data_IF_790239492452
#
_entry.id   IF_790239492452
#
_cell.length_a   1.000
_cell.length_b   1.000
_cell.length_c   1.000
_cell.angle_alpha   90.00
_cell.angle_beta   90.00
_cell.angle_gamma   90.00
#
_symmetry.space_group_name_H-M   'P 1'
#
loop_
_entity.id
_entity.type
_entity.pdbx_description
1 polymer ?
#
# COMPACT_ATOMS: atom_id res chain seq x y z
N UNK A 1 -6.23 14.80 -42.35
CA UNK A 1 -7.07 15.58 -44.07
C UNK A 1 -7.05 14.32 -44.40
N UNK A 2 -7.36 12.97 -44.29
CA UNK A 2 -7.72 12.40 -45.48
C UNK A 2 -9.58 12.05 -46.00
N UNK A 3 -10.24 12.73 -45.29
CA UNK A 3 -11.87 12.57 -45.53
C UNK A 3 -12.59 13.48 -46.43
N UNK A 4 -11.67 14.32 -47.31
CA UNK A 4 -12.42 15.93 -47.68
C UNK A 4 -13.58 16.54 -47.08
N UNK A 5 -13.83 16.28 -46.24
CA UNK A 5 -14.81 17.21 -45.26
C UNK A 5 -13.97 18.52 -44.31
N UNK A 6 -14.72 19.73 -44.92
CA UNK A 6 -14.69 20.84 -44.72
C UNK A 6 -14.94 20.92 -43.15
N UNK A 7 -13.77 21.29 -42.37
CA UNK A 7 -14.22 21.11 -40.41
C UNK A 7 -14.87 22.46 -40.00
N UNK A 8 -14.59 23.43 -41.29
CA UNK A 8 -14.99 24.73 -40.49
C UNK A 8 -16.32 24.59 -40.80
N UNK A 9 -17.51 23.96 -41.40
CA UNK A 9 -18.82 23.81 -41.88
C UNK A 9 -19.53 23.02 -40.70
N UNK A 10 -18.71 22.44 -39.83
CA UNK A 10 -19.17 21.20 -39.18
C UNK A 10 -19.84 22.05 -37.51
N UNK A 11 -20.87 21.82 -36.76
CA UNK A 11 -20.89 22.27 -35.78
C UNK A 11 -20.71 21.06 -34.70
N UNK A 12 -19.11 21.36 -33.76
CA UNK A 12 -18.54 20.59 -33.28
C UNK A 12 -19.61 20.30 -32.15
N UNK A 13 -20.27 19.09 -31.40
CA UNK A 13 -21.02 19.27 -30.12
C UNK A 13 -20.18 18.76 -29.04
N UNK A 14 -18.61 18.58 -29.12
CA UNK A 14 -17.66 18.79 -27.99
C UNK A 14 -17.40 20.08 -26.89
N UNK A 15 -17.07 19.92 -25.52
CA UNK A 15 -16.64 20.85 -24.65
C UNK A 15 -15.94 22.30 -25.52
N UNK A 16 -16.94 23.44 -25.40
CA UNK A 16 -16.19 24.34 -26.09
C UNK A 16 -16.18 24.81 -27.57
N UNK A 17 -17.74 23.37 -28.01
CA UNK A 17 -17.60 23.96 -29.40
C UNK A 17 -16.89 22.48 -30.05
N UNK A 18 -15.91 22.36 -29.89
CA UNK A 18 -15.04 21.21 -30.46
C UNK A 18 -15.43 20.06 -31.12
N UNK A 19 -15.15 20.01 -32.45
CA UNK A 19 -15.42 19.08 -33.67
C UNK A 19 -14.98 18.12 -32.96
N UNK A 20 -15.95 16.64 -32.55
CA UNK A 20 -15.01 15.31 -32.29
C UNK A 20 -15.70 14.21 -33.19
N UNK A 21 -15.02 13.16 -33.07
CA UNK A 21 -14.97 12.32 -33.92
C UNK A 21 -16.11 11.46 -34.15
N UNK A 22 -17.22 11.75 -33.67
CA UNK A 22 -18.45 11.39 -33.81
C UNK A 22 -19.49 12.59 -34.99
N UNK A 23 -18.87 13.58 -34.51
CA UNK A 23 -19.41 14.55 -35.85
C UNK A 23 -18.76 14.56 -37.05
N UNK A 24 -17.84 14.26 -37.30
CA UNK A 24 -17.02 13.94 -38.27
C UNK A 24 -17.39 12.49 -39.31
N UNK A 25 -17.50 11.89 -38.19
CA UNK A 25 -18.27 10.05 -39.15
C UNK A 25 -20.29 10.50 -39.33
N UNK A 26 -20.60 11.45 -38.67
CA UNK A 26 -21.80 11.77 -38.96
C UNK A 26 -22.52 12.35 -40.11
N UNK A 27 -21.02 13.28 -40.55
CA UNK A 27 -21.19 14.20 -41.70
C UNK A 27 -20.54 13.11 -43.10
N UNK A 28 -19.81 12.29 -42.59
CA UNK A 28 -19.53 11.41 -43.88
C UNK A 28 -20.42 10.45 -44.14
N UNK A 29 -21.90 10.11 -43.45
CA UNK A 29 -22.45 9.22 -43.34
C UNK A 29 -23.73 9.82 -44.14
N UNK A 30 -23.86 11.27 -43.86
CA UNK A 30 -25.28 12.13 -44.57
C UNK A 30 -24.68 13.16 -45.36
N UNK A 31 -23.87 12.63 -45.94
CA UNK A 31 -23.24 12.94 -47.60
C UNK A 31 -23.32 14.72 -47.75
N UNK A 32 -22.85 15.37 -46.63
CA UNK A 32 -22.81 16.74 -46.68
C UNK A 32 -24.24 17.42 -47.38
N UNK A 33 -24.62 17.94 -46.42
CA UNK A 33 -25.68 18.80 -46.77
C UNK A 33 -26.59 19.23 -45.60
N UNK A 34 -26.21 21.17 -45.37
CA UNK A 34 -26.80 21.42 -44.23
C UNK A 34 -28.02 21.58 -44.52
N UNK A 35 -29.29 21.96 -44.27
CA UNK A 35 -30.42 22.36 -43.69
C UNK A 35 -31.78 22.56 -42.87
N UNK A 36 -31.65 24.28 -43.09
CA UNK A 36 -31.86 24.76 -41.64
C UNK A 36 -33.48 24.89 -41.19
N UNK A 37 -34.14 24.80 -40.03
CA UNK A 37 -35.73 25.34 -40.13
C UNK A 37 -36.82 24.31 -39.25
N UNK A 38 -37.28 24.78 -38.20
CA UNK A 38 -38.49 25.20 -37.72
C UNK A 38 -39.36 24.22 -37.74
N UNK A 39 -40.05 23.80 -36.73
CA UNK A 39 -41.77 23.59 -36.85
C UNK A 39 -41.74 23.61 -34.91
N UNK A 40 -42.61 24.76 -34.09
CA UNK A 40 -43.18 24.95 -33.12
C UNK A 40 -44.05 24.04 -33.46
N UNK A 41 -45.09 23.06 -32.37
CA UNK A 41 -45.98 22.58 -32.05
C UNK A 41 -46.15 22.23 -30.30
N UNK A 42 -46.90 22.66 -29.67
CA UNK A 42 -46.90 23.39 -28.11
C UNK A 42 -47.88 22.31 -27.04
N UNK A 43 -46.98 21.98 -26.35
CA UNK A 43 -47.96 21.76 -25.26
C UNK A 43 -49.06 20.48 -24.78
N UNK A 44 -49.02 19.42 -24.00
CA UNK A 44 -50.00 19.38 -23.10
C UNK A 44 -49.23 18.31 -22.21
N UNK A 45 -49.83 18.59 -20.66
CA UNK A 45 -48.74 18.27 -19.31
C UNK A 45 -50.77 17.92 -18.81
N UNK A 46 -50.54 17.31 -17.38
CA UNK A 46 -49.93 16.78 -16.95
C UNK A 46 -50.64 14.97 -16.34
N UNK A 47 -49.47 13.80 -16.56
CA UNK A 47 -50.44 13.20 -15.09
C UNK A 47 -48.95 12.26 -15.09
N UNK A 48 -48.77 11.51 -13.14
CA UNK A 48 -48.14 10.91 -12.92
C UNK A 48 -47.70 9.84 -13.50
N UNK A 49 -46.08 9.25 -12.69
CA UNK A 49 -46.07 7.90 -12.08
C UNK A 49 -44.56 7.22 -12.32
N UNK A 50 -44.05 6.89 -11.40
CA UNK A 50 -42.74 6.52 -11.18
C UNK A 50 -41.02 6.96 -11.94
N UNK A 51 -40.31 7.30 -10.68
CA UNK A 51 -39.37 7.04 -11.11
C UNK A 51 -38.47 5.98 -11.15
N UNK A 52 -38.23 5.08 -12.55
CA UNK A 52 -37.34 3.88 -12.61
C UNK A 52 -36.10 4.49 -13.07
N UNK A 53 -34.78 4.84 -12.32
CA UNK A 53 -33.36 5.13 -12.36
C UNK A 53 -33.35 4.18 -13.63
N UNK A 54 -32.73 4.28 -14.96
CA UNK A 54 -32.80 3.72 -16.15
C UNK A 54 -31.31 3.69 -15.87
N UNK A 55 -30.08 2.67 -15.62
CA UNK A 55 -28.89 2.83 -15.80
C UNK A 55 -28.97 1.91 -17.25
N UNK A 56 -28.48 2.60 -18.06
CA UNK A 56 -28.35 2.30 -19.41
C UNK A 56 -27.06 1.45 -19.48
N UNK A 57 -26.95 -0.51 -18.84
CA UNK A 57 -25.38 -0.75 -20.01
C UNK A 57 -26.01 -0.72 -21.33
N UNK A 58 -24.87 -0.61 -22.06
CA UNK A 58 -24.50 -0.43 -23.35
C UNK A 58 -24.18 -1.89 -23.46
N UNK A 59 -25.02 -2.97 -24.00
CA UNK A 59 -24.70 -4.63 -24.54
C UNK A 59 -23.69 -4.33 -25.01
N UNK A 60 -22.44 -5.27 -24.56
CA UNK A 60 -21.64 -5.44 -25.07
C UNK A 60 -21.94 -6.32 -26.00
N UNK A 61 -21.20 -6.72 -27.34
CA UNK A 61 -21.73 -7.92 -28.05
C UNK A 61 -20.92 -8.68 -27.39
N UNK A 62 -22.03 -10.09 -26.91
CA UNK A 62 -21.58 -11.33 -26.31
C UNK A 62 -21.08 -12.02 -27.69
N UNK A 63 -19.84 -12.28 -28.31
CA UNK A 63 -19.31 -13.50 -28.88
C UNK A 63 -18.36 -13.85 -28.34
N UNK A 64 -19.03 -15.28 -27.46
CA UNK A 64 -17.87 -16.79 -27.38
C UNK A 64 -16.83 -16.56 -26.07
N UNK A 65 -17.26 -15.57 -25.50
CA UNK A 65 -15.84 -15.11 -24.43
C UNK A 65 -16.65 -16.14 -23.04
N UNK A 66 -16.23 -17.34 -22.76
CA UNK A 66 -16.48 -18.19 -21.36
C UNK A 66 -15.83 -17.14 -20.11
N UNK A 67 -16.68 -15.81 -19.25
CA UNK A 67 -16.73 -15.49 -18.46
C UNK A 67 -17.34 -15.72 -17.74
N UNK A 68 -16.92 -15.78 -16.31
CA UNK A 68 -17.89 -16.04 -14.77
C UNK A 68 -18.01 -14.87 -14.51
N UNK A 69 -18.93 -14.16 -13.87
CA UNK A 69 -18.52 -12.83 -13.18
C UNK A 69 -18.86 -13.17 -11.39
N UNK A 70 -17.67 -12.97 -10.86
CA UNK A 70 -17.86 -13.34 -9.63
C UNK A 70 -18.20 -11.99 -8.51
N UNK A 71 -18.92 -11.92 -7.71
CA UNK A 71 -20.00 -10.94 -7.00
C UNK A 71 -18.75 -10.23 -6.04
N UNK A 72 -18.74 -8.73 -6.00
CA UNK A 72 -18.00 -8.63 -5.14
C UNK A 72 -18.67 -8.12 -4.01
N UNK A 73 -17.54 -9.37 -2.67
CA UNK A 73 -18.02 -8.77 -0.80
C UNK A 73 -17.95 -7.04 -0.68
N UNK A 74 -19.02 -6.82 -0.05
CA UNK A 74 -19.28 -5.35 0.77
C UNK A 74 -17.62 -5.21 1.28
N UNK A 75 -16.81 -6.15 2.33
CA UNK A 75 -15.20 -5.95 2.94
C UNK A 75 -14.67 -5.51 1.28
N UNK A 76 -14.57 -6.16 0.47
CA UNK A 76 -14.13 -6.32 -0.61
C UNK A 76 -14.11 -4.67 -1.55
N UNK A 77 -15.16 -4.39 -1.34
CA UNK A 77 -15.47 -2.80 -1.89
C UNK A 77 -15.40 -1.83 -0.88
N UNK A 78 -15.52 -2.19 0.32
CA UNK A 78 -14.55 -0.61 1.21
C UNK A 78 -12.93 -0.63 1.15
N UNK A 79 -12.65 -2.03 0.99
CA UNK A 79 -10.86 -2.01 0.59
C UNK A 79 -10.47 -1.61 -0.23
N UNK A 80 -11.41 -1.88 -1.15
CA UNK A 80 -11.30 -1.43 -2.82
C UNK A 80 -10.97 0.51 -3.19
N UNK A 81 -12.17 0.83 -2.08
CA UNK A 81 -12.59 2.49 -1.97
C UNK A 81 -11.24 3.11 -0.82
N UNK A 82 -10.65 2.17 0.07
CA UNK A 82 -9.51 2.91 0.44
C UNK A 82 -7.99 2.74 -0.21
N UNK A 83 -8.16 2.02 -0.44
CA UNK A 83 -6.92 1.98 -1.45
C UNK A 83 -7.06 2.74 -2.43
N UNK A 84 -7.71 3.15 -3.23
CA UNK A 84 -8.22 4.18 -4.34
C UNK A 84 -7.58 5.52 -3.53
N UNK A 85 -8.67 5.94 -2.11
CA UNK A 85 -7.79 7.26 -1.95
C UNK A 85 -6.42 7.31 -1.56
N UNK A 86 -6.03 5.93 -0.55
CA UNK A 86 -4.13 6.32 -0.44
C UNK A 86 -3.55 6.75 -1.73
N UNK A 87 -3.74 5.79 -2.73
CA UNK A 87 -3.10 5.51 -3.97
C UNK A 87 -2.93 6.91 -4.63
N UNK A 88 -4.27 7.58 -4.74
CA UNK A 88 -4.46 9.17 -5.43
C UNK A 88 -4.44 10.26 -4.56
N UNK A 89 -4.64 10.05 -3.42
CA UNK A 89 -4.77 11.53 -2.28
C UNK A 89 -3.12 11.40 -1.28
N UNK A 90 -2.46 10.25 -1.77
CA UNK A 90 -0.95 10.11 -0.80
C UNK A 90 0.12 10.30 -1.81
N UNK A 91 1.34 11.33 -1.86
CA UNK A 91 2.08 10.95 -2.68
C UNK A 91 3.17 9.82 -2.13
N UNK A 92 3.30 8.88 -2.75
CA UNK A 92 4.05 8.18 -2.72
C UNK A 92 5.75 8.26 -2.95
N UNK A 93 6.49 8.26 -1.75
CA UNK A 93 7.97 8.16 -2.26
C UNK A 93 8.40 6.67 -1.80
N UNK A 94 9.07 5.98 -2.40
CA UNK A 94 9.61 4.54 -2.35
C UNK A 94 10.82 4.79 -2.09
N UNK A 95 11.38 3.79 -1.03
CA UNK A 95 12.89 4.18 -0.23
C UNK A 95 13.53 2.15 -0.08
N UNK A 96 14.04 1.74 -0.64
CA UNK A 96 14.82 0.09 -0.29
C UNK A 96 16.16 0.35 0.40
N UNK A 97 16.15 -0.62 1.27
CA UNK A 97 17.86 -0.65 2.01
C UNK A 97 17.61 -2.17 1.94
N UNK A 98 19.16 -2.93 1.73
CA UNK A 98 19.35 -4.42 1.57
C UNK A 98 19.75 -4.59 3.77
N UNK A 99 19.20 -5.33 3.98
CA UNK A 99 20.08 -5.78 5.22
C UNK A 99 20.21 -6.92 5.73
N UNK A 100 21.39 -6.86 6.42
CA UNK A 100 21.59 -8.13 6.84
C UNK A 100 21.17 -9.04 8.32
N UNK A 101 20.45 -10.10 8.49
CA UNK A 101 19.60 -10.71 9.35
C UNK A 101 20.36 -12.05 10.22
N UNK A 102 22.08 -11.92 9.80
CA UNK A 102 22.61 -13.08 10.37
C UNK A 102 22.93 -12.74 12.27
N UNK A 103 23.36 -11.74 11.94
CA UNK A 103 23.22 -11.45 13.68
C UNK A 103 21.60 -11.67 14.64
N UNK A 104 20.35 -11.28 13.78
CA UNK A 104 19.43 -11.22 14.42
C UNK A 104 18.74 -12.95 14.22
N UNK A 105 19.19 -13.65 13.14
CA UNK A 105 18.82 -14.94 13.42
C UNK A 105 19.99 -15.90 14.40
N UNK A 106 20.84 -15.35 14.07
CA UNK A 106 21.71 -15.64 15.70
C UNK A 106 21.17 -16.17 17.11
N UNK A 107 20.83 -14.63 17.23
CA UNK A 107 20.22 -14.45 18.51
C UNK A 107 18.62 -15.31 18.84
N UNK A 108 18.02 -14.95 17.47
CA UNK A 108 16.92 -15.65 17.82
C UNK A 108 17.03 -17.57 18.33
N UNK A 109 17.91 -17.95 17.46
CA UNK A 109 18.24 -19.25 18.17
C UNK A 109 19.12 -19.65 19.58
N UNK A 110 19.59 -18.52 19.75
CA UNK A 110 19.90 -18.45 21.45
C UNK A 110 18.84 -18.43 22.10
N UNK A 111 17.88 -17.23 22.16
CA UNK A 111 17.20 -17.15 22.87
C UNK A 111 15.83 -18.59 22.82
N UNK A 112 15.95 -19.45 21.69
CA UNK A 112 15.35 -20.50 21.50
C UNK A 112 15.98 -21.84 22.35
N UNK A 113 17.05 -21.14 22.67
CA UNK A 113 17.98 -22.64 23.23
C UNK A 113 18.07 -22.07 25.07
N UNK A 114 18.28 -21.04 24.94
CA UNK A 114 18.26 -20.68 26.38
C UNK A 114 17.12 -20.23 27.09
N UNK A 115 16.00 -19.72 26.91
CA UNK A 115 15.16 -19.58 27.05
C UNK A 115 13.33 -20.28 26.94
N UNK A 116 13.87 -21.19 25.62
CA UNK A 116 12.41 -22.20 25.30
C UNK A 116 11.97 -20.76 24.27
N UNK A 117 12.13 -19.34 23.74
CA UNK A 117 11.37 -18.60 23.67
C UNK A 117 10.99 -19.29 21.87
N UNK A 118 10.11 -19.13 21.51
CA UNK A 118 9.13 -19.67 20.12
C UNK A 118 9.38 -17.90 19.41
N UNK A 119 10.38 -17.43 19.03
CA UNK A 119 10.21 -15.66 18.50
C UNK A 119 10.39 -16.01 16.87
N UNK A 120 9.59 -15.57 16.38
CA UNK A 120 9.45 -15.33 14.96
C UNK A 120 10.15 -14.24 14.22
N UNK A 121 10.84 -13.93 12.98
CA UNK A 121 11.72 -13.03 12.37
C UNK A 121 11.18 -11.56 12.44
N UNK A 122 9.52 -11.60 12.21
CA UNK A 122 8.26 -10.92 12.27
C UNK A 122 8.86 -9.96 13.79
N UNK A 123 8.64 -11.19 14.42
CA UNK A 123 8.64 -9.80 16.08
C UNK A 123 9.74 -9.07 16.24
N UNK A 124 11.09 -9.66 15.80
CA UNK A 124 12.41 -8.40 15.57
C UNK A 124 11.86 -7.46 14.65
N UNK A 125 11.59 -7.81 13.69
CA UNK A 125 11.04 -6.51 12.61
C UNK A 125 10.30 -5.33 13.53
N UNK A 126 8.78 -5.75 14.06
CA UNK A 126 8.19 -5.22 14.84
C UNK A 126 8.82 -4.12 15.80
N UNK A 127 9.74 -5.14 16.46
CA UNK A 127 10.61 -4.39 17.70
C UNK A 127 12.01 -3.50 17.18
N UNK A 128 12.53 -3.89 16.06
CA UNK A 128 13.29 -3.07 15.24
C UNK A 128 12.47 -1.46 14.91
N UNK A 129 11.34 -1.55 14.01
CA UNK A 129 10.78 -0.70 13.87
C UNK A 129 9.84 0.39 14.69
N UNK A 130 9.64 -0.56 15.89
CA UNK A 130 9.56 0.43 17.38
C UNK A 130 10.21 1.29 17.57
N UNK A 131 11.78 0.57 17.79
CA UNK A 131 13.07 1.18 18.23
C UNK A 131 13.17 2.76 17.09
N UNK A 132 13.40 1.79 16.12
CA UNK A 132 13.83 3.15 15.34
C UNK A 132 12.56 4.32 14.55
N UNK A 133 11.34 3.91 14.85
CA UNK A 133 10.62 5.16 15.17
C UNK A 133 10.45 5.78 16.41
N UNK A 134 11.19 5.11 17.49
CA UNK A 134 11.56 6.30 18.70
C UNK A 134 12.90 7.22 18.29
N UNK A 135 13.82 6.56 17.76
CA UNK A 135 14.95 7.27 17.28
C UNK A 135 14.73 8.28 16.26
N UNK A 136 13.73 8.08 15.25
CA UNK A 136 13.14 8.98 14.10
C UNK A 136 11.90 9.18 14.22
N UNK A 137 11.21 10.09 15.25
CA UNK A 137 9.92 10.16 15.33
C UNK A 137 8.90 10.98 14.60
N UNK A 138 10.11 11.77 13.33
CA UNK A 138 9.59 12.67 11.97
C UNK A 138 8.88 11.10 11.41
N UNK A 139 9.67 10.01 11.35
CA UNK A 139 8.94 8.63 10.49
C UNK A 139 7.33 8.69 11.00
N UNK A 140 7.10 8.73 12.49
CA UNK A 140 6.18 7.81 13.18
C UNK A 140 5.04 9.33 13.32
N UNK A 141 4.74 9.90 11.91
CA UNK A 141 4.02 11.32 12.00
C UNK A 141 2.28 10.92 10.48
N UNK A 142 1.04 11.84 10.94
CA UNK A 142 0.49 11.62 9.55
C UNK A 142 0.30 12.66 8.86
N UNK A 143 -0.02 12.91 7.81
CA UNK A 143 -1.08 14.43 7.19
C UNK A 143 -1.98 14.95 7.45
N UNK A 144 -2.42 15.54 8.24
CA UNK A 144 -3.73 16.42 8.62
C UNK A 144 -3.81 17.40 7.94
N UNK A 145 -5.10 17.39 6.67
CA UNK A 145 -5.52 19.16 5.98
C UNK A 145 -5.38 20.08 6.52
N UNK A 146 -5.83 20.38 8.14
CA UNK A 146 -5.82 21.30 8.85
C UNK A 146 -4.40 21.82 9.21
N UNK A 147 -4.15 20.99 10.02
CA UNK A 147 -2.85 21.25 10.66
C UNK A 147 -1.40 20.93 9.97
N UNK A 148 -1.45 20.35 9.00
CA UNK A 148 -0.08 19.96 8.20
C UNK A 148 0.30 18.28 8.68
N UNK A 149 2.04 18.72 9.00
CA UNK A 149 2.22 17.51 9.60
C UNK A 149 1.90 17.12 11.31
N UNK A 150 1.60 16.01 11.90
CA UNK A 150 1.44 15.65 13.25
C UNK A 150 2.16 14.38 13.56
N UNK A 151 2.63 14.57 14.78
CA UNK A 151 3.71 13.53 15.47
C UNK A 151 2.56 12.33 16.34
N UNK A 152 3.08 11.38 16.28
CA UNK A 152 2.53 10.23 16.88
C UNK A 152 2.69 10.48 18.16
N UNK A 153 1.77 10.31 19.21
CA UNK A 153 2.46 9.92 20.59
C UNK A 153 3.12 8.59 20.95
N UNK A 154 2.23 7.50 20.47
CA UNK A 154 2.59 6.47 20.97
C UNK A 154 3.34 5.64 19.34
N UNK A 155 4.00 4.47 19.28
CA UNK A 155 4.48 4.12 18.52
C UNK A 155 3.78 2.84 18.20
N UNK A 156 2.68 2.57 17.45
CA UNK A 156 1.54 1.86 17.74
C UNK A 156 1.63 1.14 15.71
N UNK A 157 2.53 -0.21 15.86
CA UNK A 157 2.13 -1.05 14.93
C UNK A 157 1.24 -1.97 13.90
N UNK A 158 0.46 -1.43 13.21
CA UNK A 158 -0.76 -2.18 12.16
C UNK A 158 0.82 -3.49 11.72
N UNK A 159 -0.31 -4.79 11.53
CA UNK A 159 0.59 -6.18 10.58
C UNK A 159 -0.27 -6.81 9.74
N UNK A 160 0.09 -6.30 8.86
CA UNK A 160 -1.03 -6.94 8.01
C UNK A 160 -1.17 -8.54 7.99
N UNK A 161 -2.20 -9.03 8.03
CA UNK A 161 -2.62 -10.35 7.81
C UNK A 161 -3.52 -10.78 7.10
N UNK A 162 -3.22 -11.93 6.25
CA UNK A 162 -4.22 -11.81 5.01
C UNK A 162 -5.06 -13.36 6.09
N UNK A 163 -6.55 -13.12 5.55
CA UNK A 163 -7.38 -13.78 5.86
C UNK A 163 -8.64 -14.28 4.83
N UNK A 164 -9.10 -15.39 5.08
CA UNK A 164 -9.92 -15.62 3.92
C UNK A 164 -11.23 -14.62 3.60
N UNK A 165 -11.25 -13.54 4.27
CA UNK A 165 -12.58 -12.72 4.30
C UNK A 165 -11.53 -11.63 3.84
N UNK A 166 -10.14 -11.44 3.69
CA UNK A 166 -9.56 -10.35 3.13
C UNK A 166 -8.31 -9.79 3.88
N UNK A 167 -7.71 -8.93 3.69
CA UNK A 167 -6.39 -8.14 4.42
C UNK A 167 -6.82 -7.72 6.01
N UNK A 168 -6.58 -8.33 7.06
CA UNK A 168 -6.85 -7.65 7.82
C UNK A 168 -5.63 -7.10 9.03
N UNK A 169 -5.43 -5.96 9.27
CA UNK A 169 -4.28 -5.06 10.51
C UNK A 169 -4.28 -4.82 11.42
N UNK A 170 -4.35 -6.20 12.41
CA UNK A 170 -4.35 -6.10 14.13
C UNK A 170 -3.23 -5.33 14.30
N UNK A 171 -3.24 -4.30 15.45
CA UNK A 171 -2.30 -3.20 15.76
C UNK A 171 -1.67 -3.41 17.31
N UNK A 172 -0.38 -3.75 17.27
CA UNK A 172 0.68 -4.05 18.28
C UNK A 172 0.81 -2.37 18.87
N UNK A 173 0.03 -2.00 19.96
CA UNK A 173 0.14 -0.43 20.37
C UNK A 173 1.47 -0.92 21.61
N UNK A 174 2.41 0.63 21.38
CA UNK A 174 3.29 0.83 21.99
C UNK A 174 4.21 -0.38 22.04
N UNK A 175 4.81 -0.22 20.34
CA UNK A 175 5.83 -1.57 20.31
C UNK A 175 7.10 -1.49 20.51
N UNK A 176 7.62 0.16 20.68
CA UNK A 176 8.42 0.54 21.72
C UNK A 176 9.29 0.24 22.82
N UNK A 177 8.12 0.19 23.38
CA UNK A 177 7.89 -0.28 25.51
C UNK A 177 8.05 -1.90 25.59
N UNK A 178 7.38 -3.00 24.61
CA UNK A 178 7.14 -4.32 24.53
C UNK A 178 8.46 -4.75 24.45
N UNK A 179 8.61 -6.08 25.14
CA UNK A 179 9.81 -6.97 24.76
C UNK A 179 9.48 -7.72 23.79
N UNK A 180 10.02 -8.28 23.10
CA UNK A 180 9.98 -9.32 21.95
C UNK A 180 9.27 -10.19 22.84
N UNK A 181 9.62 -10.73 23.87
CA UNK A 181 7.92 -11.78 24.26
C UNK A 181 6.96 -11.28 24.12
N UNK A 182 6.75 -10.45 24.67
CA UNK A 182 5.40 -9.57 24.73
C UNK A 182 4.44 -9.42 23.51
N UNK A 183 5.43 -8.61 22.47
CA UNK A 183 5.38 -8.59 20.80
C UNK A 183 4.88 -10.30 20.31
N UNK A 184 5.72 -11.19 20.69
CA UNK A 184 5.28 -12.86 19.94
C UNK A 184 3.93 -12.56 20.71
N UNK A 185 3.69 -12.96 21.63
CA UNK A 185 2.75 -13.62 22.45
C UNK A 185 1.46 -12.73 21.80
N UNK A 186 1.40 -11.38 22.00
CA UNK A 186 -0.05 -10.33 21.28
C UNK A 186 0.32 -10.60 19.95
N UNK A 187 0.85 -10.81 19.35
CA UNK A 187 1.04 -10.91 17.66
C UNK A 187 0.64 -12.39 17.05
N UNK A 188 0.72 -13.47 17.91
CA UNK A 188 0.20 -14.70 18.01
C UNK A 188 -1.51 -14.23 18.44
N UNK A 189 -2.38 -14.06 19.51
CA UNK A 189 -3.38 -13.83 19.61
C UNK A 189 -4.00 -12.84 19.00
N UNK A 190 -3.83 -11.88 18.40
CA UNK A 190 -4.61 -10.58 17.38
C UNK A 190 -4.41 -11.38 16.15
N UNK A 191 -3.15 -12.40 15.30
CA UNK A 191 -2.94 -13.15 14.40
C UNK A 191 -4.22 -14.26 14.04
N UNK A 192 -4.50 -14.75 15.35
CA UNK A 192 -5.38 -16.15 15.65
C UNK A 192 -7.04 -15.13 15.50
N UNK A 193 -7.07 -14.23 16.75
CA UNK A 193 -8.16 -13.82 16.45
C UNK A 193 -8.64 -13.22 14.86
N UNK A 194 -7.39 -12.43 13.89
CA UNK A 194 -8.25 -11.88 12.82
C UNK A 194 -8.81 -13.20 11.89
N UNK A 195 -8.01 -14.37 12.27
CA UNK A 195 -8.08 -14.97 11.03
C UNK A 195 -9.89 -15.83 11.25
N UNK A 196 -10.32 -16.22 12.73
CA UNK A 196 -11.06 -16.28 12.95
C UNK A 196 -12.23 -15.18 13.08
N UNK A 197 -11.45 -14.03 12.08
CA UNK A 197 -12.93 -13.11 12.01
C UNK A 197 -13.47 -12.20 13.73
N UNK A 198 -12.66 -12.48 14.70
CA UNK A 198 -13.11 -12.47 16.10
C UNK A 198 -12.84 -10.49 16.40
N UNK A 199 -11.54 -10.11 15.80
CA UNK A 199 -11.21 -8.49 15.87
C UNK A 199 -12.14 -7.79 15.97
N UNK A 200 -11.62 -7.01 17.70
CA UNK A 200 -12.46 -6.01 17.81
C UNK A 200 -12.30 -4.60 17.22
N UNK A 201 -13.35 -3.31 16.78
CA UNK A 201 -12.81 -2.64 16.24
C UNK A 201 -11.83 -1.90 16.40
N UNK A 202 -11.06 -1.24 17.58
CA UNK A 202 -10.06 -0.68 18.44
C UNK A 202 -8.64 -1.55 18.39
N UNK A 203 -8.56 -3.05 18.05
CA UNK A 203 -7.72 -3.80 17.46
C UNK A 203 -6.89 -3.95 16.00
N UNK A 204 -8.14 -3.10 15.20
CA UNK A 204 -7.66 -2.54 13.61
C UNK A 204 -8.18 -1.46 13.09
N UNK A 205 -8.71 -0.82 14.02
CA UNK A 205 -8.81 0.27 13.55
C UNK A 205 -7.43 1.32 13.98
N UNK A 206 -6.67 2.80 13.33
CA UNK A 206 -5.98 3.40 13.71
C UNK A 206 -4.68 2.70 13.68
N UNK A 207 -3.40 2.91 14.88
CA UNK A 207 -2.03 2.55 14.42
C UNK A 207 -1.41 3.93 13.63
N UNK A 208 -0.09 4.30 14.21
CA UNK A 208 0.40 5.09 13.48
C UNK A 208 1.28 4.40 12.20
N UNK A 209 1.54 3.15 12.33
CA UNK A 209 2.93 3.01 11.33
C UNK A 209 2.05 1.82 11.24
N UNK A 210 2.61 1.11 9.33
CA UNK A 210 2.16 -0.32 9.22
C UNK A 210 3.48 -1.37 8.22
N UNK A 211 3.03 -3.00 8.52
CA UNK A 211 4.57 -3.71 8.35
C UNK A 211 3.57 -4.84 7.42
N UNK A 212 3.59 -4.91 6.51
CA UNK A 212 3.79 -5.99 5.42
C UNK A 212 4.66 -7.21 4.85
N UNK A 213 4.81 -8.33 5.75
CA UNK A 213 5.89 -9.30 4.91
C UNK A 213 5.07 -10.46 4.26
N UNK A 214 6.09 -9.86 2.70
CA UNK A 214 5.59 -10.88 2.16
C UNK A 214 6.95 -12.25 1.68
N UNK A 215 7.71 -11.92 2.33
CA UNK A 215 9.01 -13.21 2.65
C UNK A 215 8.49 -14.15 2.55
N UNK A 216 7.36 -15.03 3.05
CA UNK A 216 6.74 -16.25 3.56
C UNK A 216 6.99 -16.58 1.71
N UNK A 217 6.02 -15.91 1.05
CA UNK A 217 5.72 -16.49 -0.24
C UNK A 217 6.81 -16.33 -1.36
N UNK A 218 8.09 -16.00 -0.77
CA UNK A 218 9.20 -16.00 -1.95
C UNK A 218 9.43 -14.88 -2.39
N UNK A 219 8.62 -13.38 -2.19
CA UNK A 219 8.69 -12.38 -3.03
C UNK A 219 9.71 -11.63 -2.39
N UNK A 220 11.21 -11.06 -3.23
CA UNK A 220 12.47 -10.46 -3.53
C UNK A 220 11.84 -8.92 -2.95
N UNK A 221 10.78 -8.26 -3.71
CA UNK A 221 10.97 -6.98 -3.03
C UNK A 221 8.79 -6.78 -3.70
N UNK A 222 8.38 -5.91 -2.85
CA UNK A 222 7.59 -5.19 -3.11
C UNK A 222 7.32 -3.83 -2.78
N UNK A 223 6.70 -3.16 -3.08
CA UNK A 223 6.09 -1.45 -2.35
C UNK A 223 4.03 -1.94 -2.39
N UNK A 224 4.16 -1.30 -0.65
CA UNK A 224 3.47 -1.51 0.07
C UNK A 224 1.96 -0.40 -0.69
N UNK A 225 0.96 -0.39 -0.72
CA UNK A 225 0.06 0.76 -0.67
C UNK A 225 -0.18 1.63 1.10
N UNK A 226 0.19 2.34 1.45
CA UNK A 226 0.19 3.02 2.70
C UNK A 226 -1.30 2.59 2.74
N UNK A 227 -1.51 2.14 4.31
CA UNK A 227 -3.16 2.33 4.54
C UNK A 227 -3.18 3.74 5.28
N UNK A 228 -4.17 4.63 5.26
CA UNK A 228 -4.61 5.77 5.95
C UNK A 228 -5.49 5.78 7.34
N UNK A 229 -4.72 6.31 8.20
CA UNK A 229 -4.22 8.07 7.87
C UNK A 229 -3.08 7.58 8.34
N UNK A 230 -2.13 6.77 8.72
CA UNK A 230 -0.71 6.58 8.70
C UNK A 230 -0.03 7.24 7.68
N UNK A 231 1.31 7.56 7.91
CA UNK A 231 2.51 8.05 6.50
C UNK A 231 2.88 7.10 6.15
N UNK A 232 3.27 5.98 6.48
CA UNK A 232 4.04 4.93 6.45
C UNK A 232 3.98 3.31 6.53
N UNK A 233 4.56 2.49 5.53
CA UNK A 233 4.20 1.45 5.54
C UNK A 233 5.66 0.62 5.01
N UNK A 234 6.12 -0.27 5.78
CA UNK A 234 7.05 -0.97 5.38
C UNK A 234 7.04 -2.18 4.91
N UNK A 235 7.41 -2.79 3.87
CA UNK A 235 7.26 -3.69 2.90
C UNK A 235 8.72 -4.78 3.37
N UNK A 236 8.63 -5.98 3.70
CA UNK A 236 9.14 -6.96 4.18
C UNK A 236 9.58 -8.03 3.11
N UNK A 237 10.71 -7.88 2.42
CA UNK A 237 10.74 -9.00 1.53
C UNK A 237 11.06 -10.84 2.06
N UNK A 238 11.69 -11.40 1.00
CA UNK A 238 12.06 -12.82 1.80
C UNK A 238 13.84 -12.75 2.42
N UNK A 239 14.26 -13.16 3.28
CA UNK A 239 15.61 -13.53 3.64
C UNK A 239 16.11 -14.34 2.56
N UNK A 240 17.16 -14.05 1.74
CA UNK A 240 17.95 -14.50 0.62
C UNK A 240 19.47 -14.61 1.23
N UNK A 241 19.76 -15.64 1.35
CA UNK A 241 21.14 -16.24 1.08
C UNK A 241 22.19 -15.47 0.19
N UNK A 242 22.77 -14.55 0.19
CA UNK A 242 23.48 -13.82 -0.64
C UNK A 242 25.42 -13.65 0.19
N UNK A 243 26.31 -13.93 -1.47
CA UNK A 243 27.97 -13.45 -0.70
C UNK A 243 28.22 -12.33 -1.03
N UNK A 244 28.73 -11.51 0.45
CA UNK A 244 28.86 -10.55 0.31
C UNK A 244 30.67 -10.78 0.54
N UNK A 245 31.03 -9.31 0.38
CA UNK A 245 32.77 -8.69 0.39
C UNK A 245 33.11 -8.45 1.78
N UNK A 246 33.51 -9.58 2.96
CA UNK A 246 34.08 -8.38 3.80
C UNK A 246 35.26 -8.29 4.14
N UNK A 247 35.27 -6.57 4.39
CA UNK A 247 36.61 -6.51 4.05
C UNK A 247 37.49 -7.04 5.65
N UNK A 248 38.75 -7.42 5.85
CA UNK A 248 39.11 -7.87 7.04
C UNK A 248 40.55 -7.01 6.40
N UNK A 249 40.77 -5.90 7.46
CA UNK A 249 41.77 -5.28 7.57
C UNK A 249 43.27 -5.62 8.06
N UNK A 250 43.33 -6.73 8.40
CA UNK A 250 44.49 -7.84 9.01
C UNK A 250 44.61 -8.68 8.02
N UNK A 251 43.89 -8.98 6.86
CA UNK A 251 43.95 -9.55 5.98
C UNK A 251 45.07 -8.83 4.77
N UNK A 252 46.35 -9.45 4.19
CA UNK A 252 47.25 -9.14 3.18
C UNK A 252 46.25 -9.10 1.94
N UNK A 253 44.83 -9.68 1.84
CA UNK A 253 44.30 -9.71 0.48
C UNK A 253 42.98 -9.45 0.46
N UNK A 254 42.51 -7.84 1.46
CA UNK A 254 41.56 -7.48 1.39
C UNK A 254 40.29 -7.71 2.04
N UNK A 255 40.00 -8.82 2.38
CA UNK A 255 38.71 -9.27 2.98
C UNK A 255 38.72 -11.20 2.31
N UNK A 256 37.60 -11.35 2.41
CA UNK A 256 36.76 -12.34 2.63
C UNK A 256 35.49 -12.55 1.95
N UNK A 257 34.96 -13.55 0.73
CA UNK A 257 33.79 -13.52 0.18
C UNK A 257 32.49 -14.29 1.46
N UNK A 258 31.93 -14.59 2.47
CA UNK A 258 31.29 -14.50 3.51
C UNK A 258 29.46 -14.79 3.40
N UNK A 259 28.58 -15.91 3.15
CA UNK A 259 27.70 -16.01 2.91
C UNK A 259 27.13 -15.48 4.46
N UNK A 260 25.75 -14.39 4.04
CA UNK A 260 24.94 -13.92 4.34
C UNK A 260 23.26 -13.98 3.85
N UNK A 261 22.63 -13.85 5.35
CA UNK A 261 21.23 -13.65 5.26
C UNK A 261 20.86 -12.13 4.87
N UNK A 262 20.33 -11.96 3.38
CA UNK A 262 20.19 -10.22 3.12
C UNK A 262 18.59 -10.69 3.34
N UNK A 263 18.12 -9.74 3.82
CA UNK A 263 16.35 -8.97 3.27
C UNK A 263 16.06 -7.64 2.51
N UNK A 264 15.50 -7.58 1.96
CA UNK A 264 15.07 -5.94 1.58
C UNK A 264 13.84 -5.59 2.31
N UNK A 265 14.34 -4.04 2.73
CA UNK A 265 13.27 -3.65 3.53
C UNK A 265 13.07 -2.24 2.20
N UNK A 266 11.78 -2.36 2.25
CA UNK A 266 11.01 -1.13 1.39
C UNK A 266 9.88 -0.25 2.38
N UNK A 267 10.88 0.45 2.48
CA UNK A 267 9.86 1.81 3.00
C UNK A 267 8.62 2.78 1.99
N UNK A 268 7.39 2.54 2.11
CA UNK A 268 6.91 4.06 1.28
C UNK A 268 6.32 4.79 1.95
N UNK A 269 5.97 5.67 1.83
CA UNK A 269 6.02 7.13 3.03
C UNK A 269 5.04 8.32 1.75
N UNK A 270 4.65 8.73 2.98
CA UNK A 270 4.22 10.03 2.14
C UNK A 270 4.64 10.89 1.93
N UNK A 271 5.15 11.77 0.69
CA UNK A 271 6.52 12.71 0.84
C UNK A 271 6.14 13.82 1.22
N UNK A 272 4.71 14.13 1.98
CA UNK A 272 4.25 15.73 2.17
C UNK A 272 4.65 15.46 3.86
N UNK A 273 4.76 14.08 4.46
CA UNK A 273 5.59 14.00 6.00
C UNK A 273 6.71 13.59 6.26
N UNK A 274 6.92 12.46 5.00
CA UNK A 274 8.43 11.96 5.52
C UNK A 274 9.16 12.40 4.22
N UNK A 275 10.33 13.36 3.83
CA UNK A 275 11.15 13.74 3.35
C UNK A 275 12.00 12.29 2.60
N UNK A 276 13.01 12.97 2.12
CA UNK A 276 14.25 11.64 1.30
C UNK A 276 15.25 11.27 2.64
N UNK A 277 15.54 12.32 3.55
CA UNK A 277 16.49 12.55 4.72
C UNK A 277 15.69 11.79 6.13
N UNK A 278 14.70 12.12 6.47
CA UNK A 278 13.54 11.39 7.18
C UNK A 278 13.81 9.86 6.92
N UNK A 279 13.34 9.79 5.59
CA UNK A 279 13.11 8.25 5.31
C UNK A 279 14.33 7.30 4.89
N UNK A 280 15.60 8.14 4.65
CA UNK A 280 17.13 7.36 5.16
C UNK A 280 17.30 7.27 6.06
N UNK A 281 17.52 8.42 7.21
CA UNK A 281 17.58 7.83 8.76
C UNK A 281 16.96 7.14 9.56
N UNK A 282 15.74 6.99 9.04
CA UNK A 282 14.71 5.65 9.01
C UNK A 282 15.31 4.01 9.09
N UNK A 283 15.49 4.11 7.86
CA UNK A 283 16.22 3.25 7.34
C UNK A 283 17.47 2.41 7.72
N UNK A 284 18.32 3.75 7.97
CA UNK A 284 19.42 3.62 8.62
C UNK A 284 19.72 3.28 9.93
N UNK A 285 18.62 3.83 10.97
CA UNK A 285 18.21 3.08 12.03
C UNK A 285 18.00 2.04 12.38
N UNK A 286 16.77 1.99 11.32
CA UNK A 286 15.84 0.10 11.26
C UNK A 286 17.12 -0.62 10.72
N UNK A 287 17.87 -0.88 9.79
CA UNK A 287 18.86 -1.73 9.27
C UNK A 287 20.25 -1.90 10.03
N UNK A 288 20.63 -0.89 10.89
CA UNK A 288 21.57 -0.74 12.35
C UNK A 288 20.86 -1.64 13.63
N UNK A 289 19.77 -1.39 13.46
CA UNK A 289 19.49 -2.13 15.11
C UNK A 289 19.31 -3.60 14.41
N UNK A 290 18.73 -4.18 13.36
CA UNK A 290 18.57 -5.61 12.51
C UNK A 290 19.83 -5.62 12.61
N UNK A 291 20.51 -5.32 12.14
CA UNK A 291 22.44 -5.82 12.51
C UNK A 291 23.10 -5.83 13.46
N UNK A 292 22.54 -5.28 14.55
CA UNK A 292 23.29 -5.34 15.86
C UNK A 292 21.57 -5.45 16.93
N UNK A 293 20.90 -6.52 16.94
CA UNK A 293 19.79 -7.16 18.03
C UNK A 293 20.17 -6.85 18.88
N UNK A 294 21.50 -6.68 19.63
CA UNK A 294 21.81 -5.92 21.41
C UNK A 294 21.39 -4.59 21.31
N UNK A 295 21.22 -3.86 20.36
CA UNK A 295 20.77 -2.10 20.18
C UNK A 295 19.07 -2.42 21.01
N UNK A 296 18.39 -3.50 20.97
CA UNK A 296 17.25 -3.25 21.45
C UNK A 296 17.10 -3.07 22.69
N UNK A 297 18.37 -3.90 23.56
CA UNK A 297 18.33 -3.94 24.93
C UNK A 297 18.94 -2.49 25.68
N UNK A 298 19.12 -1.23 24.93
CA UNK A 298 19.36 -0.16 25.10
C UNK A 298 18.43 0.83 25.38
#
# INVERSE_FOLDING_TARGET
MESGIDITTLKGTGPGGAVVKGDVLAAMKSGGQLGTESNLKKAEKPSSLGSTKGTSELPLPSSGLLYEDIPTSQIRKVIARRLLESKYGTPHLYLSSDTLLDATLALRKELKANHGAQLSVNDFVIKAVGSALKMVPEANAHWDENSGVVLSSSVDISIAVATERGLMTPIIRNADQKSLSEISSEVKLLAGKAREGKLQPHEFQGGSFSISNLGMFGVDHFCAIINPPQACILAVGRGESAVVWQEDLNDPKGGKPIAVTKVILTLSADHRVVDVDVGGRFLDALSGILRDPRRYLL
#
